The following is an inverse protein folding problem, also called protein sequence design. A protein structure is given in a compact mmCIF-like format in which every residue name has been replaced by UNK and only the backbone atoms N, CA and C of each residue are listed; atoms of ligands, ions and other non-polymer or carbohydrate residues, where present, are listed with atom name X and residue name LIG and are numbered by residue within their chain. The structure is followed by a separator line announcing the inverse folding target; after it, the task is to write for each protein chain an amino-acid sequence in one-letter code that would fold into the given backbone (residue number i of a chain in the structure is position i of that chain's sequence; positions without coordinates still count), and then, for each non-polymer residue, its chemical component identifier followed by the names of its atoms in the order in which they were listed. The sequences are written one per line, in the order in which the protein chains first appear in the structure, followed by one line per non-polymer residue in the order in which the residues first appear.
data_IF_845860303632
#
_entry.id   IF_845860303632
#
_cell.length_a   1.000
_cell.length_b   1.000
_cell.length_c   1.000
_cell.angle_alpha   90.00
_cell.angle_beta   90.00
_cell.angle_gamma   90.00
#
_symmetry.space_group_name_H-M   'P 1'
#
loop_
_entity.id
_entity.type
_entity.pdbx_description
1 polymer ?
#
# COMPACT_ATOMS: atom_id res chain seq x y z
N UNK A 1 8.66 -1.33 -3.66
CA UNK A 1 7.36 -2.01 -3.62
C UNK A 1 6.18 -1.16 -3.46
N UNK A 2 6.11 -0.06 -2.95
CA UNK A 2 5.03 0.81 -2.89
C UNK A 2 5.29 2.12 -3.27
N UNK A 3 6.19 2.17 -3.95
CA UNK A 3 5.99 3.48 -5.02
C UNK A 3 5.07 3.97 -5.77
N UNK A 4 4.38 2.77 -6.32
CA UNK A 4 2.67 3.33 -7.46
C UNK A 4 1.67 3.50 -6.70
N UNK A 5 1.97 2.72 -5.46
CA UNK A 5 0.52 3.95 -4.36
C UNK A 5 1.11 5.16 -4.03
N UNK A 6 2.28 5.15 -3.63
CA UNK A 6 2.51 6.61 -3.33
C UNK A 6 2.78 7.66 -4.60
N UNK A 7 3.17 7.33 -5.37
CA UNK A 7 2.57 8.02 -6.66
C UNK A 7 1.41 8.27 -7.18
N UNK A 8 0.36 7.46 -6.80
CA UNK A 8 -1.08 7.35 -7.28
C UNK A 8 -1.67 8.81 -6.22
N UNK A 9 -1.08 8.45 -4.99
CA UNK A 9 -1.78 9.23 -3.66
C UNK A 9 -0.85 10.49 -3.95
N UNK A 10 0.14 10.75 -4.13
CA UNK A 10 0.53 12.00 -4.96
C UNK A 10 -0.37 13.19 -5.75
N UNK A 11 -0.64 12.10 -6.86
CA UNK A 11 -1.59 12.20 -8.02
C UNK A 11 -2.94 12.87 -7.36
N UNK A 12 -3.29 12.29 -6.39
CA UNK A 12 -4.67 12.51 -5.70
C UNK A 12 -4.50 13.81 -4.52
N UNK A 13 -3.29 14.51 -4.77
CA UNK A 13 -2.73 15.86 -3.87
C UNK A 13 -2.27 15.17 -2.26
N UNK A 14 -1.77 13.84 -2.14
CA UNK A 14 -1.30 13.91 -0.76
C UNK A 14 -0.45 14.30 -0.56
N UNK A 15 0.10 14.40 1.01
CA UNK A 15 1.56 14.58 1.37
C UNK A 15 2.28 12.92 1.55
N UNK A 16 2.49 12.54 1.46
CA UNK A 16 3.10 11.18 0.93
C UNK A 16 4.74 11.33 1.68
N UNK A 17 4.99 10.51 3.17
CA UNK A 17 6.24 10.45 3.59
C UNK A 17 6.18 9.17 3.44
N UNK A 18 7.59 8.41 2.94
CA UNK A 18 7.78 7.35 2.47
C UNK A 18 9.07 6.64 3.33
N UNK A 19 9.12 6.13 4.37
CA UNK A 19 10.16 5.58 5.03
C UNK A 19 10.55 4.27 4.37
N UNK A 20 11.99 4.40 3.60
CA UNK A 20 12.27 3.61 2.92
C UNK A 20 14.03 2.94 3.49
N UNK A 21 13.95 1.73 3.47
CA UNK A 21 15.95 1.42 3.58
C UNK A 21 16.75 1.50 2.04
N UNK A 22 15.56 1.59 1.35
CA UNK A 22 16.36 1.90 -0.06
C UNK A 22 15.75 3.30 -0.79
N UNK A 23 16.73 4.08 -0.88
CA UNK A 23 16.63 5.41 -1.36
C UNK A 23 15.68 5.03 -2.79
N UNK A 24 14.46 5.86 -2.84
CA UNK A 24 13.49 6.24 -3.82
C UNK A 24 13.43 7.26 -4.01
N UNK A 25 13.63 8.56 -4.36
CA UNK A 25 12.73 9.92 -4.20
C UNK A 25 12.27 9.34 -5.54
N UNK A 26 11.00 9.73 -5.15
CA UNK A 26 9.53 10.18 -6.09
C UNK A 26 10.12 11.77 -6.41
N UNK A 27 9.88 11.98 -7.91
CA UNK A 27 10.59 13.43 -7.95
C UNK A 27 8.91 14.54 -7.79
N UNK A 28 10.05 15.56 -6.66
CA UNK A 28 9.02 15.86 -6.52
C UNK A 28 8.47 16.98 -7.60
N UNK A 29 7.06 17.32 -7.98
CA UNK A 29 7.28 18.78 -8.73
C UNK A 29 8.24 18.50 -10.41
N UNK A 30 7.50 17.40 -11.19
CA UNK A 30 7.01 17.71 -12.84
C UNK A 30 5.87 16.26 -13.10
N UNK A 31 4.79 16.81 -13.61
CA UNK A 31 3.64 16.09 -13.96
C UNK A 31 3.81 15.41 -15.02
N UNK A 32 4.92 16.28 -16.12
CA UNK A 32 5.72 15.76 -17.41
C UNK A 32 6.73 14.51 -17.18
N UNK A 33 7.52 14.88 -16.13
CA UNK A 33 8.51 13.94 -15.77
C UNK A 33 7.78 12.73 -15.50
N UNK A 34 6.87 12.68 -14.49
CA UNK A 34 5.97 11.65 -14.38
C UNK A 34 5.08 11.14 -15.47
N UNK A 35 4.26 11.61 -16.06
CA UNK A 35 4.07 11.23 -17.01
C UNK A 35 5.21 10.36 -18.12
N UNK A 36 6.07 11.12 -18.58
CA UNK A 36 7.26 10.67 -19.47
C UNK A 36 8.17 9.61 -18.75
N UNK A 37 8.11 9.25 -17.51
CA UNK A 37 8.41 8.14 -16.32
C UNK A 37 7.67 6.52 -16.97
N UNK A 38 6.22 7.08 -16.74
CA UNK A 38 4.92 6.42 -16.83
C UNK A 38 4.97 5.65 -18.37
N UNK A 39 5.22 6.55 -19.17
CA UNK A 39 5.65 6.48 -21.12
C UNK A 39 6.81 5.96 -21.24
N UNK A 40 8.27 5.84 -20.46
CA UNK A 40 8.78 5.36 -20.72
C UNK A 40 9.57 3.70 -19.92
N UNK A 41 8.21 4.02 -18.96
CA UNK A 41 8.20 2.37 -18.80
C UNK A 41 7.42 1.54 -18.74
N UNK A 42 6.45 2.25 -20.63
CA UNK A 42 5.98 1.47 -21.68
C UNK A 42 6.33 1.08 -22.72
N UNK A 43 7.89 0.76 -22.95
CA UNK A 43 8.01 0.64 -25.09
C UNK A 43 7.43 -0.89 -25.24
N UNK A 44 6.35 -0.63 -25.85
CA UNK A 44 5.92 -2.22 -26.49
C UNK A 44 5.67 -3.55 -26.08
N UNK A 45 4.80 -4.25 -25.59
CA UNK A 45 4.10 -5.40 -25.24
C UNK A 45 2.99 -5.76 -25.50
N UNK A 46 2.78 -6.03 -26.46
CA UNK A 46 1.30 -6.75 -27.14
C UNK A 46 1.74 -8.13 -28.11
N UNK A 47 1.35 -8.95 -27.66
CA UNK A 47 1.25 -10.04 -27.18
C UNK A 47 1.74 -10.91 -26.93
N UNK A 48 2.03 -12.06 -25.84
CA UNK A 48 2.10 -13.28 -26.30
C UNK A 48 1.35 -14.54 -24.51
N UNK A 49 -0.14 -14.67 -24.96
CA UNK A 49 -0.56 -15.16 -23.74
C UNK A 49 -1.26 -14.18 -22.51
N UNK A 50 -1.99 -13.70 -22.72
CA UNK A 50 -3.16 -13.18 -22.21
C UNK A 50 -3.66 -13.85 -20.99
N UNK A 51 -3.53 -14.84 -19.55
CA UNK A 51 -3.94 -15.29 -19.23
C UNK A 51 -5.10 -13.68 -18.35
N UNK A 52 -6.15 -14.17 -18.13
CA UNK A 52 -6.98 -12.95 -18.69
C UNK A 52 -7.31 -12.32 -16.95
N UNK A 53 -6.14 -11.53 -16.91
CA UNK A 53 -6.57 -10.87 -14.82
C UNK A 53 -7.15 -9.82 -15.72
N UNK A 54 -8.58 -9.54 -15.42
CA UNK A 54 -9.37 -8.30 -14.96
C UNK A 54 -9.34 -7.83 -13.96
N UNK A 55 -9.03 -6.29 -13.92
CA UNK A 55 -9.38 -5.79 -12.67
C UNK A 55 -11.15 -5.85 -12.32
N UNK A 56 -11.19 -6.35 -11.21
CA UNK A 56 -12.30 -7.29 -10.08
C UNK A 56 -13.55 -5.62 -10.64
N UNK A 57 -14.77 -6.14 -10.86
CA UNK A 57 -15.90 -5.00 -10.85
C UNK A 57 -15.92 -4.02 -9.73
N UNK A 58 -15.29 -4.08 -8.81
CA UNK A 58 -14.86 -3.51 -8.18
C UNK A 58 -13.53 -2.12 -7.32
N UNK A 59 -12.65 -3.14 -8.41
CA UNK A 59 -11.35 -1.89 -8.55
C UNK A 59 -11.89 -0.94 -9.77
N UNK A 60 -13.08 -1.49 -10.67
CA UNK A 60 -13.15 -0.33 -11.48
C UNK A 60 -14.34 0.30 -11.26
N UNK A 61 -15.05 0.28 -9.91
CA UNK A 61 -16.27 0.92 -9.55
C UNK A 61 -15.74 2.13 -8.34
N UNK A 62 -14.75 1.16 -7.89
CA UNK A 62 -13.78 2.71 -6.73
C UNK A 62 -12.68 3.37 -7.89
N UNK A 63 -12.05 3.00 -9.18
CA UNK A 63 -11.90 4.23 -9.79
C UNK A 63 -12.86 5.30 -10.30
N UNK A 64 -14.05 4.67 -10.25
CA UNK A 64 -15.15 5.81 -11.04
C UNK A 64 -16.04 6.23 -9.80
N UNK A 65 -16.04 6.04 -8.34
CA UNK A 65 -16.55 6.30 -7.56
C UNK A 65 -16.54 7.68 -6.46
N UNK A 66 -16.87 8.61 -6.96
CA UNK A 66 -16.58 10.07 -5.92
C UNK A 66 -17.26 10.08 -4.69
N UNK A 67 -16.56 10.05 -3.25
CA UNK A 67 -17.18 10.72 -2.69
C UNK A 67 -16.68 10.33 -1.01
N UNK A 68 -15.34 10.63 -1.00
CA UNK A 68 -14.71 10.73 0.17
C UNK A 68 -13.52 11.62 0.31
N UNK A 69 -13.28 12.09 1.18
CA UNK A 69 -12.40 13.41 1.24
C UNK A 69 -12.42 14.19 0.17
N UNK A 70 -12.64 15.39 0.51
CA UNK A 70 -12.56 16.86 -0.82
C UNK A 70 -10.84 17.35 0.21
N UNK A 71 -10.06 17.29 -1.19
CA UNK A 71 -8.62 17.84 -0.71
C UNK A 71 -9.00 19.41 -0.53
N UNK A 72 -8.95 19.87 0.51
CA UNK A 72 -9.05 21.71 0.54
C UNK A 72 -8.03 22.07 0.08
N UNK A 73 -8.60 23.14 -0.93
CA UNK A 73 -7.04 23.50 -1.93
C UNK A 73 -6.49 22.68 -2.84
N UNK A 74 -6.16 23.13 -4.23
CA UNK A 74 -5.50 22.75 -4.99
C UNK A 74 -3.97 22.77 -4.26
N UNK A 75 -3.42 21.79 -3.89
CA UNK A 75 -2.08 21.08 -3.28
C UNK A 75 -1.97 20.54 -4.28
N UNK A 76 -0.37 20.78 -4.90
CA UNK A 76 0.24 19.76 -5.32
C UNK A 76 0.51 18.62 -4.09
N UNK A 77 0.23 17.38 -4.51
CA UNK A 77 0.87 16.27 -3.85
C UNK A 77 2.03 16.12 -3.79
N UNK A 78 3.18 16.05 -2.69
CA UNK A 78 4.37 15.32 -2.33
C UNK A 78 4.64 14.00 -1.66
N UNK A 79 5.92 14.37 -2.45
CA UNK A 79 6.45 12.59 -1.89
C UNK A 79 8.12 13.15 -1.16
N UNK A 80 7.99 12.91 0.51
CA UNK A 80 9.50 13.12 0.62
C UNK A 80 9.85 11.18 1.89
N UNK A 81 11.07 11.57 1.14
CA UNK A 81 11.68 10.22 1.64
C UNK A 81 12.25 10.16 3.12
N UNK A 82 12.15 9.08 3.62
CA UNK A 82 12.65 9.05 4.98
C UNK A 82 14.05 8.24 4.95
N UNK A 83 15.07 7.87 5.56
CA UNK A 83 15.72 6.36 5.57
C UNK A 83 14.54 5.86 6.59
N UNK A 84 14.27 4.29 6.24
CA UNK A 84 13.19 3.31 7.46
C UNK A 84 14.86 2.79 7.74
N UNK A 85 15.22 2.73 9.52
CA UNK A 85 16.01 1.53 10.01
C UNK A 85 14.78 1.25 11.02
N UNK A 86 14.08 -0.03 10.61
CA UNK A 86 13.35 -0.64 11.50
C UNK A 86 13.61 -1.22 12.53
N UNK A 87 15.67 -1.28 12.91
CA UNK A 87 15.77 -1.64 14.25
C UNK A 87 16.31 -0.55 14.61
N UNK A 88 15.81 0.58 14.45
CA UNK A 88 15.90 2.01 15.31
C UNK A 88 13.94 2.92 14.86
N UNK A 89 13.15 2.16 15.49
CA UNK A 89 11.62 2.39 15.64
C UNK A 89 11.39 4.09 15.75
N UNK A 90 12.03 4.10 16.92
CA UNK A 90 11.82 6.00 17.48
C UNK A 90 12.49 6.91 16.51
N UNK A 91 13.95 6.57 16.01
CA UNK A 91 14.57 7.63 15.14
C UNK A 91 13.79 7.55 13.62
N UNK A 92 13.06 6.21 13.62
CA UNK A 92 12.44 6.40 12.10
C UNK A 92 11.24 7.52 12.60
N UNK A 93 10.32 6.89 13.37
CA UNK A 93 9.40 7.94 14.07
C UNK A 93 9.60 9.32 13.85
N UNK A 94 10.48 9.59 14.62
CA UNK A 94 11.09 11.29 14.82
C UNK A 94 11.36 11.68 13.36
N UNK A 95 11.84 11.05 12.85
CA UNK A 95 12.07 11.59 11.32
C UNK A 95 10.99 11.96 10.20
N UNK A 96 10.07 10.80 10.53
CA UNK A 96 9.10 10.34 9.75
C UNK A 96 7.73 11.92 10.19
N UNK A 97 8.16 12.05 11.23
CA UNK A 97 7.07 13.03 11.91
C UNK A 97 7.55 14.80 11.77
N UNK A 98 8.71 14.64 11.32
CA UNK A 98 9.64 15.83 11.31
C UNK A 98 9.40 16.43 9.85
N UNK A 99 9.32 15.07 9.11
CA UNK A 99 9.12 15.28 7.31
C UNK A 99 7.80 15.45 6.82
N UNK A 100 6.68 15.00 7.86
CA UNK A 100 5.72 14.92 7.63
C UNK A 100 4.63 16.45 8.03
N UNK A 101 5.81 16.92 8.97
CA UNK A 101 4.86 18.47 9.59
C UNK A 101 3.66 18.45 10.16
N UNK A 102 3.05 17.59 10.84
CA UNK A 102 1.84 17.08 11.13
C UNK A 102 1.15 16.06 11.21
N UNK A 103 0.09 15.97 11.34
CA UNK A 103 -0.59 14.61 11.56
C UNK A 103 -0.76 13.67 10.49
N UNK A 104 -0.93 12.52 10.52
CA UNK A 104 -1.19 12.01 9.40
C UNK A 104 -2.66 11.04 9.43
N UNK A 105 -3.00 11.52 8.51
CA UNK A 105 -4.39 10.95 7.75
C UNK A 105 -4.77 9.17 7.58
N UNK A 106 -3.74 8.84 7.24
CA UNK A 106 -3.25 7.61 6.30
C UNK A 106 -2.21 6.97 6.53
N UNK A 107 -1.97 5.83 7.19
CA UNK A 107 -1.12 5.20 7.28
C UNK A 107 -1.18 3.97 6.29
N UNK A 108 0.06 3.52 5.47
CA UNK A 108 -0.20 2.34 5.09
C UNK A 108 1.50 1.42 5.42
N UNK A 109 1.45 0.77 5.74
CA UNK A 109 2.15 -0.60 6.99
C UNK A 109 2.70 -1.50 6.25
N UNK A 110 3.94 -1.93 5.80
CA UNK A 110 4.21 -3.54 5.00
C UNK A 110 5.19 -3.52 5.54
N UNK A 111 5.34 -3.51 7.06
CA UNK A 111 6.09 -4.17 7.87
C UNK A 111 6.77 -5.83 8.05
N UNK A 112 7.77 -6.27 8.06
CA UNK A 112 8.24 -7.39 8.57
C UNK A 112 7.57 -7.58 9.90
N UNK A 113 7.25 -9.01 10.19
CA UNK A 113 6.63 -9.19 11.05
C UNK A 113 7.73 -9.12 12.67
N UNK A 114 8.96 -9.12 12.63
CA UNK A 114 9.86 -9.12 13.78
C UNK A 114 10.02 -7.77 14.39
N UNK A 115 9.07 -6.90 13.25
CA UNK A 115 9.30 -4.96 13.82
C UNK A 115 8.10 -4.61 14.35
N UNK A 116 7.26 -5.26 13.21
CA UNK A 116 6.02 -5.01 13.30
C UNK A 116 5.01 -4.29 14.35
N UNK A 117 5.24 -4.43 15.73
CA UNK A 117 4.58 -4.14 17.40
C UNK A 117 5.13 -2.86 17.31
N UNK A 118 6.81 -2.73 17.30
CA UNK A 118 7.41 -1.68 17.71
C UNK A 118 7.54 -0.76 16.92
N UNK A 119 7.43 -0.84 15.82
CA UNK A 119 7.85 0.30 14.51
C UNK A 119 5.87 1.26 15.07
N UNK A 120 4.85 0.13 14.81
CA UNK A 120 3.33 0.63 14.81
C UNK A 120 3.38 1.14 16.24
N UNK A 121 3.75 0.71 17.50
CA UNK A 121 4.05 1.67 18.56
C UNK A 121 4.72 3.37 18.40
N UNK A 122 5.95 3.03 17.45
CA UNK A 122 6.38 4.48 17.46
C UNK A 122 5.95 5.24 16.86
N UNK A 123 5.20 4.79 15.63
CA UNK A 123 4.75 5.66 14.89
C UNK A 123 3.03 6.30 14.95
N UNK A 124 2.56 5.60 16.19
CA UNK A 124 0.98 5.95 16.36
C UNK A 124 0.79 7.16 16.87
N UNK A 125 1.61 7.65 17.72
CA UNK A 125 1.02 8.97 17.69
C UNK A 125 1.54 10.37 16.60
N UNK A 126 2.26 9.71 15.69
CA UNK A 126 2.02 10.47 14.24
C UNK A 126 0.76 10.36 13.71
N UNK A 127 0.00 9.37 14.34
CA UNK A 127 -1.45 9.07 13.81
C UNK A 127 -3.08 10.33 14.03
N UNK A 128 -3.42 11.25 12.90
CA UNK A 128 -4.90 11.76 13.33
C UNK A 128 -5.86 10.76 14.17
N UNK A 129 -6.72 11.50 15.27
CA UNK A 129 -7.60 10.66 15.85
C UNK A 129 -8.56 9.40 14.87
N UNK A 130 -8.95 10.22 13.41
CA UNK A 130 -9.74 9.62 12.62
C UNK A 130 -8.76 9.12 11.32
N UNK A 131 -7.44 8.58 11.76
CA UNK A 131 -6.77 7.96 10.88
C UNK A 131 -6.86 6.53 10.64
N UNK A 132 -6.69 6.80 9.03
CA UNK A 132 -7.42 5.47 8.15
C UNK A 132 -5.75 4.47 8.63
N UNK A 133 -5.64 3.05 8.53
CA UNK A 133 -4.80 1.92 8.57
C UNK A 133 -5.31 0.90 7.33
N UNK A 134 -3.66 0.62 6.85
CA UNK A 134 -3.52 -0.47 6.03
C UNK A 134 -2.52 -0.78 5.94
N UNK A 135 -2.45 -2.32 6.57
CA UNK A 135 -1.30 -3.53 6.94
C UNK A 135 -1.27 -3.91 5.59
N UNK A 136 -0.56 -4.43 4.97
CA UNK A 136 -0.01 -5.13 4.09
C UNK A 136 1.27 -6.33 4.93
N UNK A 137 0.66 -7.55 4.46
CA UNK A 137 1.08 -8.68 4.75
C UNK A 137 1.38 -9.88 3.68
N UNK A 138 2.96 -9.99 3.71
CA UNK A 138 3.38 -11.05 2.91
C UNK A 138 2.91 -12.01 3.49
N UNK A 139 2.99 -13.27 2.09
CA UNK A 139 2.95 -14.48 2.50
C UNK A 139 4.44 -15.06 2.49
N UNK A 140 4.94 -14.65 3.89
CA UNK A 140 5.96 -15.84 4.35
C UNK A 140 5.36 -17.58 3.85
N UNK A 141 6.50 -18.18 4.12
CA UNK A 141 6.73 -19.57 3.69
C UNK A 141 5.44 -20.51 4.44
N UNK A 142 4.43 -20.32 4.20
CA UNK A 142 3.75 -21.30 5.31
C UNK A 142 2.27 -20.30 5.40
N UNK A 143 1.93 -19.05 4.84
CA UNK A 143 1.00 -18.34 5.76
C UNK A 143 -0.25 -19.14 5.17
N UNK A 144 -1.34 -18.60 5.86
CA UNK A 144 -2.91 -18.79 5.40
C UNK A 144 -3.48 -18.11 5.83
N UNK A 145 -4.70 -17.64 5.46
CA UNK A 145 -5.73 -16.20 6.12
C UNK A 145 -5.91 -16.20 7.63
N UNK A 146 -5.84 -17.53 8.21
CA UNK A 146 -5.66 -17.63 9.66
C UNK A 146 -4.23 -17.28 10.26
N UNK A 147 -3.31 -17.27 9.81
CA UNK A 147 -1.71 -16.52 10.53
C UNK A 147 -1.81 -15.16 10.30
N UNK A 148 -2.83 -14.65 9.17
CA UNK A 148 -2.51 -13.14 9.27
C UNK A 148 -2.99 -12.21 11.01
N UNK A 149 -1.87 -11.63 11.71
CA UNK A 149 -2.46 -10.83 12.62
C UNK A 149 -3.44 -9.80 12.82
N UNK A 150 -4.47 -9.94 13.78
CA UNK A 150 -5.01 -8.84 14.11
C UNK A 150 -4.53 -7.43 13.99
N UNK A 151 -5.44 -6.36 13.71
CA UNK A 151 -4.92 -4.81 13.70
C UNK A 151 -3.96 -4.72 14.86
N UNK A 152 -2.92 -4.27 15.10
CA UNK A 152 -2.17 -4.06 16.23
C UNK A 152 -2.79 -2.57 17.11
N UNK A 153 -2.86 -1.97 16.06
CA UNK A 153 -3.63 -0.15 16.39
C UNK A 153 -4.75 -0.21 16.31
N UNK A 154 -5.96 -0.83 17.55
CA UNK A 154 -6.77 -1.23 17.32
C UNK A 154 -7.71 0.30 17.61
N UNK A 155 -7.67 1.26 18.20
CA UNK A 155 -8.32 2.54 17.91
C UNK A 155 -8.13 2.97 16.28
N UNK A 156 -7.79 2.72 15.10
CA UNK A 156 -7.93 2.75 14.34
C UNK A 156 -8.52 1.92 13.11
N UNK A 157 -9.44 2.44 12.53
CA UNK A 157 -10.18 1.77 11.43
C UNK A 157 -9.00 0.95 10.18
N UNK A 158 -8.51 -0.63 10.40
CA UNK A 158 -7.77 -1.17 9.99
C UNK A 158 -8.43 -2.31 8.54
N UNK A 159 -7.88 -1.52 7.41
CA UNK A 159 -7.33 -2.71 6.18
C UNK A 159 -6.25 -3.24 5.74
N UNK A 160 -6.89 -4.65 6.32
CA UNK A 160 -5.32 -5.44 5.58
C UNK A 160 -5.48 -6.22 4.52
N UNK A 161 -4.31 -6.46 4.14
CA UNK A 161 -3.99 -6.85 2.63
C UNK A 161 -2.79 -8.08 3.00
N UNK A 162 -3.37 -9.15 2.22
CA UNK A 162 -2.55 -10.16 2.55
C UNK A 162 -2.21 -10.76 0.99
N UNK A 163 -1.18 -10.85 0.55
CA UNK A 163 -0.09 -10.99 -0.68
C UNK A 163 0.21 -12.42 -0.96
N UNK A 164 -0.47 -12.91 -2.04
CA UNK A 164 -0.54 -14.21 -1.94
C UNK A 164 0.74 -14.61 -3.48
N UNK A 165 0.35 -15.19 -4.14
CA UNK A 165 0.74 -15.86 -5.86
C UNK A 165 -0.04 -15.87 -6.38
N UNK A 166 0.50 -16.41 -8.04
CA UNK A 166 -0.77 -16.32 -8.92
C UNK A 166 -0.10 -18.03 -9.66
N UNK A 167 -1.13 -18.40 -10.01
CA UNK A 167 -1.01 -19.57 -10.78
C UNK A 167 -0.91 -19.32 -12.32
N UNK A 168 -0.36 -20.01 -12.44
CA UNK A 168 0.40 -20.32 -14.15
C UNK A 168 0.46 -21.76 -14.78
N UNK A 169 -0.93 -22.30 -14.83
CA UNK A 169 -1.17 -23.43 -15.25
C UNK A 169 -0.81 -24.29 -14.37
N UNK A 170 0.15 -24.94 -14.06
CA UNK A 170 0.74 -26.30 -12.91
C UNK A 170 2.02 -25.01 -11.52
N UNK A 171 2.21 -24.14 -12.12
CA UNK A 171 3.11 -23.51 -11.59
C UNK A 171 2.77 -22.26 -10.87
N UNK A 172 3.88 -21.99 -9.98
CA UNK A 172 3.29 -20.46 -9.52
C UNK A 172 4.16 -19.18 -10.02
N UNK A 173 3.76 -18.41 -9.80
CA UNK A 173 4.39 -17.18 -9.24
C UNK A 173 4.19 -16.21 -8.30
N UNK A 174 4.91 -15.70 -8.37
CA UNK A 174 5.30 -14.19 -7.26
C UNK A 174 4.01 -13.26 -7.41
N UNK A 175 3.55 -11.95 -6.99
CA UNK A 175 2.85 -11.15 -7.31
C UNK A 175 4.00 -9.93 -8.05
N UNK A 176 3.58 -9.72 -9.32
CA UNK A 176 4.33 -8.23 -10.01
C UNK A 176 4.07 -7.38 -8.76
N UNK A 177 4.75 -6.18 -8.87
CA UNK A 177 4.52 -5.36 -8.56
C UNK A 177 3.51 -4.37 -8.38
N UNK A 178 2.78 -4.05 -9.31
CA UNK A 178 2.06 -3.19 -10.04
C UNK A 178 0.70 -4.52 -9.46
N UNK A 179 0.57 -5.93 -9.24
CA UNK A 179 -0.28 -6.53 -8.49
C UNK A 179 -0.48 -6.27 -7.36
N UNK A 180 0.61 -6.23 -6.78
CA UNK A 180 0.58 -5.33 -5.12
C UNK A 180 -0.05 -4.02 -4.74
N UNK A 181 0.82 -3.54 -5.85
CA UNK A 181 -0.33 -2.00 -5.80
C UNK A 181 -1.47 -1.21 -5.90
N UNK A 182 -1.44 -2.05 -6.98
CA UNK A 182 -3.11 -2.07 -7.16
C UNK A 182 -4.01 -3.24 -5.95
N UNK A 183 -3.22 -3.98 -5.33
CA UNK A 183 -4.53 -4.62 -4.04
C UNK A 183 -4.15 -3.69 -2.84
N UNK A 184 -3.09 -3.25 -2.61
CA UNK A 184 -2.49 -1.78 -1.97
C UNK A 184 -3.62 -1.27 -2.14
N UNK A 185 -3.98 -0.24 -3.03
CA UNK A 185 -4.55 0.68 -3.38
C UNK A 185 -5.97 0.59 -3.62
N UNK A 186 -6.54 -0.76 -3.71
CA UNK A 186 -7.91 -1.17 -3.54
C UNK A 186 -8.07 -0.67 -1.99
N UNK A 187 -7.91 -1.69 -1.20
CA UNK A 187 -7.66 -0.99 0.45
C UNK A 187 -7.73 0.10 0.98
N UNK A 188 -6.73 1.31 0.54
CA UNK A 188 -6.46 2.40 0.50
C UNK A 188 -7.90 2.90 0.28
N UNK A 189 -8.06 3.11 -1.32
CA UNK A 189 -9.91 3.58 -1.50
C UNK A 189 -10.51 2.98 -0.14
N UNK A 190 -11.00 2.05 -0.19
CA UNK A 190 -11.96 1.53 1.11
C UNK A 190 -11.63 2.32 2.55
N UNK A 191 -10.61 2.15 2.95
CA UNK A 191 -10.33 2.96 4.23
C UNK A 191 -10.81 4.67 4.21
N UNK A 192 -10.11 5.40 3.17
CA UNK A 192 -11.36 6.64 2.67
C UNK A 192 -12.38 6.76 2.88
N UNK A 193 -13.06 5.46 1.69
CA UNK A 193 -14.34 5.75 1.65
C UNK A 193 -15.24 5.42 2.59
N UNK A 194 -14.52 4.88 4.10
CA UNK A 194 -14.92 4.87 5.22
C UNK A 194 -15.96 3.55 5.02
N UNK A 195 -15.27 2.73 4.63
CA UNK A 195 -15.85 1.04 4.37
C UNK A 195 -14.91 0.46 5.79
N UNK A 196 -15.76 -0.36 6.39
CA UNK A 196 -15.69 -1.24 7.42
C UNK A 196 -14.21 -1.84 7.09
N UNK A 197 -13.57 -1.98 8.34
CA UNK A 197 -12.28 -3.26 8.52
C UNK A 197 -12.47 -4.15 7.53
N UNK A 198 -11.74 -4.72 6.79
CA UNK A 198 -11.81 -6.01 6.12
C UNK A 198 -10.26 -6.69 5.71
N UNK A 199 -10.20 -8.21 5.74
CA UNK A 199 -9.30 -8.41 5.08
C UNK A 199 -9.16 -9.24 3.45
N UNK A 200 -8.14 -8.37 2.56
CA UNK A 200 -7.96 -8.34 1.03
C UNK A 200 -6.92 -9.42 0.98
N UNK A 201 -7.26 -10.10 0.12
CA UNK A 201 -6.44 -11.50 -0.29
C UNK A 201 -5.74 -10.76 -1.76
N UNK A 202 -5.04 -10.87 -2.24
CA UNK A 202 -4.46 -10.47 -3.62
C UNK A 202 -3.45 -11.58 -4.03
N UNK A 203 -4.15 -12.15 -5.22
CA UNK A 203 -3.36 -13.41 -5.65
C UNK A 203 -4.22 -14.90 -4.66
N UNK A 204 -3.86 -15.97 -4.99
CA UNK A 204 -3.96 -17.04 -4.43
C UNK A 204 -2.67 -17.08 -3.15
N UNK A 205 -3.62 -17.81 -1.90
CA UNK A 205 -2.81 -18.34 -0.99
C UNK A 205 -2.78 -19.83 -0.85
N UNK A 206 -1.81 -20.55 -0.46
CA UNK A 206 -1.08 -21.85 -0.58
C UNK A 206 -2.62 -22.71 -0.44
N UNK A 207 -2.68 -23.67 -1.36
CA UNK A 207 -3.96 -24.48 -1.48
C UNK A 207 -4.04 -25.59 -0.53
N UNK A 208 -3.16 -25.38 0.58
CA UNK A 208 -3.10 -26.73 2.04
C UNK A 208 -4.57 -26.50 3.19
N UNK A 209 -4.87 -25.22 2.44
CA UNK A 209 -6.27 -25.04 3.07
C UNK A 209 -7.84 -25.37 2.32
N UNK A 210 -7.64 -26.50 1.50
CA UNK A 210 -8.64 -27.34 0.31
C UNK A 210 -8.77 -28.45 0.48
N UNK A 211 -8.03 -29.18 1.76
CA UNK A 211 -8.02 -30.57 2.36
C UNK A 211 -8.93 -30.91 3.27
N UNK A 212 -9.71 -31.55 3.25
CA UNK A 212 -10.26 -32.00 4.41
C UNK A 212 -9.13 -33.05 5.41
#
# INVERSE_FOLDING_TARGET
MLSECAAALVADGWHVVLPSRRYSPLPAEDKLALDQALSNALPELVPAHAGSYQPGSAARRAMSGGGGHRPTAARTGRALWVEASWADPDGLAASAGNALNGEADLLVAWIHAEYRERVLDAVAPLLAFDARVVEVHGSGTGDSLDTVPEPYLTDYPTQRVVLGFVWQGMTTRWLTHTEVADGVLSAVCRALDGLPPALHQVGDLHPWDMLP
#
